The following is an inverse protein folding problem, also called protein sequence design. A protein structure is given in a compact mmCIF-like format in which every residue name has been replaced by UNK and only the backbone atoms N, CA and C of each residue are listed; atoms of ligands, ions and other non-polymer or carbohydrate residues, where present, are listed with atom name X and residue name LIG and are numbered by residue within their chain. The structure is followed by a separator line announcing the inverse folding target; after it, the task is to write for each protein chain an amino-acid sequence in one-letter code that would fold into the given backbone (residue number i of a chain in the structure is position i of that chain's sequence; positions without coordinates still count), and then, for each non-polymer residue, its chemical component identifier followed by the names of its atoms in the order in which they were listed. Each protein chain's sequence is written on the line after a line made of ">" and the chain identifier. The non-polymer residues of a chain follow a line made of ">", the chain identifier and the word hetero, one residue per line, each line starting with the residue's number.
data_IF_618155291545
#
_entry.id   IF_618155291545
#
_cell.length_a   1.000
_cell.length_b   1.000
_cell.length_c   1.000
_cell.angle_alpha   90.00
_cell.angle_beta   90.00
_cell.angle_gamma   90.00
#
_symmetry.space_group_name_H-M   'P 1'
#
loop_
_entity.id
_entity.type
_entity.pdbx_description
1 polymer ?
#
# COMPACT_ATOMS: atom_id res chain seq x y z
N UNK A 1 -74.34 19.37 11.73
CA UNK A 1 -73.24 18.27 11.68
C UNK A 1 -71.97 18.74 9.91
N UNK A 2 -70.61 19.17 10.79
CA UNK A 2 -69.65 19.31 10.04
C UNK A 2 -68.55 18.99 10.65
N UNK A 3 -68.01 17.53 10.21
CA UNK A 3 -67.20 17.02 11.27
C UNK A 3 -65.79 17.57 10.74
N UNK A 4 -64.94 17.67 11.94
CA UNK A 4 -63.31 18.00 11.67
C UNK A 4 -62.53 17.25 11.04
N UNK A 5 -62.16 17.91 9.96
CA UNK A 5 -61.02 17.07 8.52
C UNK A 5 -59.34 17.81 9.39
N UNK A 6 -59.08 18.97 9.61
CA UNK A 6 -58.44 20.12 9.77
C UNK A 6 -56.88 18.89 11.10
N UNK A 7 -57.81 17.81 11.23
CA UNK A 7 -56.41 16.95 12.30
C UNK A 7 -56.01 15.85 11.56
N UNK A 8 -56.16 15.63 10.46
CA UNK A 8 -55.65 14.16 9.77
C UNK A 8 -54.46 14.76 8.79
N UNK A 9 -53.98 16.29 8.27
CA UNK A 9 -53.25 16.76 7.70
C UNK A 9 -52.19 16.89 8.31
N UNK A 10 -51.70 17.52 9.37
CA UNK A 10 -50.58 17.75 10.04
C UNK A 10 -49.60 16.08 10.45
N UNK A 11 -50.63 15.18 10.94
CA UNK A 11 -50.04 13.74 11.14
C UNK A 11 -49.45 13.26 10.03
N UNK A 12 -49.54 13.52 8.52
CA UNK A 12 -49.10 12.82 7.51
C UNK A 12 -47.90 13.41 7.00
N UNK A 13 -47.85 14.96 7.45
CA UNK A 13 -46.67 15.84 6.82
C UNK A 13 -45.69 15.60 7.80
N UNK A 14 -46.02 15.89 9.38
CA UNK A 14 -45.12 15.51 10.30
C UNK A 14 -44.46 13.94 9.76
N UNK A 15 -44.80 12.67 9.34
CA UNK A 15 -44.69 11.69 9.28
C UNK A 15 -44.10 11.47 7.79
N UNK A 16 -44.28 12.18 6.99
CA UNK A 16 -43.03 12.13 5.46
C UNK A 16 -42.03 13.45 5.54
N UNK A 17 -42.09 14.22 6.54
CA UNK A 17 -40.68 14.82 6.95
C UNK A 17 -39.86 13.88 7.80
N UNK A 18 -40.23 13.03 8.63
CA UNK A 18 -39.42 12.12 9.75
C UNK A 18 -38.94 10.75 8.46
N UNK A 19 -40.04 10.65 7.20
CA UNK A 19 -39.18 9.63 6.30
C UNK A 19 -38.17 10.27 5.64
N UNK A 20 -38.35 11.44 4.90
CA UNK A 20 -37.27 12.04 4.58
C UNK A 20 -35.69 12.23 5.14
N UNK A 21 -35.99 13.01 6.55
CA UNK A 21 -34.51 12.87 7.05
C UNK A 21 -34.14 11.75 7.28
N UNK A 22 -35.05 10.54 7.74
CA UNK A 22 -34.40 9.12 7.80
C UNK A 22 -33.85 8.67 6.45
N UNK A 23 -34.30 8.69 5.27
CA UNK A 23 -33.70 8.30 4.07
C UNK A 23 -32.06 9.98 3.89
N UNK A 24 -32.30 10.53 4.17
CA UNK A 24 -31.28 11.31 4.00
C UNK A 24 -30.16 11.22 4.98
N UNK A 25 -30.27 10.70 5.96
CA UNK A 25 -30.03 9.97 7.18
C UNK A 25 -28.88 8.73 6.52
N UNK A 26 -29.46 7.83 5.75
CA UNK A 26 -29.12 6.67 5.10
C UNK A 26 -28.33 6.79 3.90
N UNK A 27 -28.57 8.30 3.02
CA UNK A 27 -27.70 8.11 2.17
C UNK A 27 -26.54 9.04 2.40
N UNK A 28 -26.22 9.69 3.45
CA UNK A 28 -25.06 9.87 4.18
C UNK A 28 -24.10 9.06 4.59
N UNK A 29 -24.63 8.00 5.15
CA UNK A 29 -24.38 6.57 5.94
C UNK A 29 -23.44 6.13 4.76
N UNK A 30 -24.18 6.01 3.08
CA UNK A 30 -24.10 5.36 1.94
C UNK A 30 -23.10 5.51 1.64
N UNK A 31 -23.05 7.47 1.38
CA UNK A 31 -21.86 8.21 0.53
C UNK A 31 -20.60 7.85 1.63
N UNK A 32 -20.74 7.85 3.07
CA UNK A 32 -19.51 8.14 3.71
C UNK A 32 -18.69 6.12 3.90
N UNK A 33 -19.74 5.35 3.72
CA UNK A 33 -19.34 4.16 3.04
C UNK A 33 -18.54 3.83 1.70
N UNK A 34 -18.71 4.46 0.81
CA UNK A 34 -18.67 4.69 -0.25
C UNK A 34 -16.96 5.06 -0.73
N UNK A 35 -17.16 6.24 0.20
CA UNK A 35 -16.00 7.39 0.11
C UNK A 35 -14.89 6.75 0.79
N UNK A 36 -15.12 5.67 2.08
CA UNK A 36 -14.19 5.36 2.80
C UNK A 36 -13.76 4.37 2.09
N UNK A 37 -14.21 3.20 1.24
CA UNK A 37 -13.74 2.43 0.43
C UNK A 37 -12.98 2.50 -0.87
N UNK A 38 -13.77 3.85 -1.24
CA UNK A 38 -12.51 4.62 -2.68
C UNK A 38 -11.52 4.68 -1.96
N UNK A 39 -11.52 6.27 -1.44
CA UNK A 39 -9.89 6.02 -0.01
C UNK A 39 -9.22 4.84 0.37
N UNK A 40 -9.44 3.84 0.40
CA UNK A 40 -8.80 2.96 0.52
C UNK A 40 -8.24 2.23 -0.25
N UNK A 41 -9.19 2.44 -1.50
CA UNK A 41 -8.65 1.49 -2.71
C UNK A 41 -7.54 2.42 -3.31
N UNK A 42 -7.92 3.82 -2.93
CA UNK A 42 -6.67 4.52 -3.71
C UNK A 42 -5.67 4.68 -2.94
N UNK A 43 -5.77 4.28 -1.71
CA UNK A 43 -4.56 4.00 -0.51
C UNK A 43 -3.45 3.03 -1.26
N UNK A 44 -4.13 1.85 -1.48
CA UNK A 44 -3.78 0.71 -1.63
C UNK A 44 -2.95 0.67 -2.85
N UNK A 45 -3.40 1.15 -4.26
CA UNK A 45 -3.32 1.38 -5.40
C UNK A 45 -1.84 2.34 -5.68
N UNK A 46 -1.98 3.69 -4.81
CA UNK A 46 -0.70 4.24 -4.41
C UNK A 46 0.23 3.48 -3.87
N UNK A 47 0.13 2.54 -3.05
CA UNK A 47 1.44 2.03 -2.25
C UNK A 47 1.80 0.95 -3.21
N UNK A 48 1.00 -0.04 -4.02
CA UNK A 48 1.44 -1.06 -5.05
C UNK A 48 2.01 -0.67 -5.75
N UNK A 49 1.65 0.32 -6.22
CA UNK A 49 2.58 1.17 -7.31
C UNK A 49 4.25 1.81 -6.64
N UNK A 50 4.56 2.54 -5.71
CA UNK A 50 5.54 2.84 -5.08
C UNK A 50 6.42 1.31 -4.83
N UNK A 51 5.97 0.08 -4.54
CA UNK A 51 6.18 -0.71 -4.21
C UNK A 51 6.90 -1.21 -5.60
N UNK A 52 6.41 -1.78 -6.47
CA UNK A 52 6.54 -2.33 -7.77
C UNK A 52 7.64 -1.24 -8.80
N UNK A 53 8.44 -0.61 -7.92
CA UNK A 53 9.48 0.63 -9.17
C UNK A 53 10.70 0.21 -9.29
N UNK A 54 11.13 -1.37 -8.45
CA UNK A 54 12.28 -1.84 -8.49
C UNK A 54 12.36 -2.44 -9.84
N UNK A 55 12.72 -2.09 -10.73
CA UNK A 55 12.86 -3.13 -12.06
C UNK A 55 14.57 -3.54 -11.79
N UNK A 56 14.52 -4.68 -12.06
CA UNK A 56 15.98 -5.42 -11.83
C UNK A 56 16.09 -5.95 -12.70
N UNK A 57 17.38 -6.18 -13.75
CA UNK A 57 17.97 -6.89 -14.70
C UNK A 57 19.01 -7.95 -14.22
N UNK A 58 19.20 -9.18 -15.02
CA UNK A 58 20.20 -10.22 -14.87
C UNK A 58 21.41 -9.36 -15.30
N UNK A 59 22.50 -9.56 -14.40
CA UNK A 59 23.80 -9.18 -14.20
C UNK A 59 23.87 -7.65 -13.49
N UNK A 60 22.92 -6.94 -13.28
CA UNK A 60 22.80 -5.72 -12.39
C UNK A 60 23.73 -5.49 -11.43
N UNK A 61 24.20 -4.48 -10.88
CA UNK A 61 24.99 -4.53 -9.41
C UNK A 61 23.94 -4.15 -8.19
N UNK A 62 23.93 -4.73 -7.30
CA UNK A 62 22.70 -4.30 -6.34
C UNK A 62 23.27 -4.20 -4.89
N UNK A 63 22.85 -3.49 -3.81
CA UNK A 63 23.13 -3.53 -2.39
C UNK A 63 22.13 -4.43 -1.72
N UNK A 64 22.75 -5.20 -0.89
CA UNK A 64 21.54 -6.08 -0.18
C UNK A 64 21.42 -5.67 1.23
N UNK A 65 20.44 -5.20 1.98
CA UNK A 65 20.02 -4.63 2.71
C UNK A 65 20.14 -5.79 3.96
N UNK A 66 20.87 -5.34 5.07
CA UNK A 66 21.15 -6.45 6.33
C UNK A 66 19.91 -6.58 7.35
N UNK A 67 19.09 -7.23 7.26
CA UNK A 67 18.24 -7.09 8.43
C UNK A 67 18.31 -7.74 9.84
N UNK A 68 19.50 -7.98 10.21
CA UNK A 68 20.24 -8.41 11.09
C UNK A 68 20.33 -7.53 12.36
N UNK A 69 19.71 -7.39 13.49
CA UNK A 69 19.77 -6.42 14.43
C UNK A 69 21.42 -6.78 15.15
N UNK A 70 22.47 -5.51 14.79
CA UNK A 70 23.28 -5.51 15.04
C UNK A 70 23.40 -4.16 15.86
N UNK A 71 23.68 -4.72 17.16
CA UNK A 71 23.76 -3.21 18.64
C UNK A 71 25.33 -2.77 18.20
N UNK A 72 25.27 -1.69 17.33
CA UNK A 72 26.91 -1.22 16.75
C UNK A 72 27.41 -0.08 17.96
N UNK A 73 28.69 -0.93 18.23
CA UNK A 73 28.65 -0.10 19.78
C UNK A 73 29.24 1.01 19.50
N UNK A 74 29.60 1.87 18.31
CA UNK A 74 29.89 3.18 17.76
C UNK A 74 29.19 3.70 16.79
N UNK A 75 29.74 4.43 15.68
CA UNK A 75 28.62 4.74 14.88
C UNK A 75 28.12 4.30 13.83
N UNK A 76 26.74 4.80 13.40
CA UNK A 76 25.70 4.70 12.50
C UNK A 76 26.44 4.14 11.29
N UNK A 77 26.95 2.70 11.16
CA UNK A 77 27.17 2.24 10.04
C UNK A 77 25.60 1.92 8.95
N UNK A 78 26.07 1.90 7.87
CA UNK A 78 25.01 2.04 6.61
C UNK A 78 24.82 0.34 7.11
N UNK A 79 23.44 -0.20 6.33
CA UNK A 79 22.74 -1.73 6.91
C UNK A 79 22.70 -2.11 4.97
N UNK A 80 23.77 -1.78 4.32
CA UNK A 80 23.65 -1.64 2.97
C UNK A 80 25.31 -2.75 3.22
N UNK A 81 24.62 -3.83 2.73
CA UNK A 81 26.12 -5.02 2.41
C UNK A 81 26.42 -4.70 1.01
N UNK A 82 27.64 -4.73 1.02
CA UNK A 82 27.96 -5.24 -0.35
C UNK A 82 27.45 -5.10 -2.13
N UNK A 83 28.24 -4.84 -2.83
CA UNK A 83 27.61 -4.98 -4.11
C UNK A 83 27.59 -6.53 -4.37
N UNK A 84 26.47 -6.56 -4.96
CA UNK A 84 26.02 -8.40 -5.64
C UNK A 84 25.72 -8.25 -7.02
N UNK A 85 25.69 -9.30 -7.85
CA UNK A 85 25.02 -9.52 -9.40
C UNK A 85 24.10 -10.23 -8.74
N UNK A 86 22.97 -9.74 -10.01
CA UNK A 86 21.71 -10.46 -10.02
C UNK A 86 22.02 -11.34 -11.09
N UNK A 87 22.09 -12.86 -10.74
CA UNK A 87 21.98 -14.05 -11.62
C UNK A 87 20.37 -14.33 -11.91
N UNK A 88 19.33 -14.12 -11.37
CA UNK A 88 17.96 -14.12 -12.16
C UNK A 88 17.12 -13.51 -10.75
N UNK A 89 15.98 -13.08 -12.28
CA UNK A 89 14.68 -12.49 -11.37
C UNK A 89 13.59 -13.13 -11.62
N UNK A 90 13.99 -13.27 -10.65
CA UNK A 90 11.85 -14.43 -10.50
C UNK A 90 10.64 -13.71 -10.80
N UNK A 91 9.37 -13.65 -11.69
CA UNK A 91 8.05 -13.35 -11.96
C UNK A 91 7.39 -12.80 -10.30
N UNK A 92 7.44 -13.56 -9.69
CA UNK A 92 6.98 -13.40 -8.04
C UNK A 92 7.98 -12.10 -6.95
N UNK A 93 8.92 -11.64 -7.70
CA UNK A 93 9.72 -10.62 -6.79
C UNK A 93 10.92 -11.18 -6.05
N UNK A 94 11.31 -12.54 -6.36
CA UNK A 94 11.97 -12.60 -5.87
C UNK A 94 13.23 -12.81 -6.73
N UNK A 95 14.42 -12.27 -6.21
CA UNK A 95 15.48 -12.03 -6.54
C UNK A 95 17.12 -13.64 -6.53
N UNK A 96 17.62 -13.91 -7.65
CA UNK A 96 19.07 -14.74 -7.16
C UNK A 96 20.09 -14.03 -6.98
N UNK A 97 20.99 -13.74 -5.75
CA UNK A 97 21.94 -12.89 -6.25
C UNK A 97 23.45 -14.00 -5.99
N UNK A 98 24.16 -13.77 -7.05
CA UNK A 98 25.57 -14.09 -6.91
C UNK A 98 26.30 -13.41 -5.95
N UNK A 99 26.98 -14.42 -4.95
CA UNK A 99 28.30 -13.77 -4.06
C UNK A 99 29.45 -14.49 -5.15
N UNK A 100 30.37 -12.83 -4.69
CA UNK A 100 31.75 -12.91 -5.49
C UNK A 100 32.52 -14.29 -4.39
N UNK A 101 32.55 -13.94 -3.34
CA UNK A 101 33.08 -15.16 -2.58
C UNK A 101 32.89 -16.44 -2.51
N UNK A 102 32.01 -16.73 -2.77
CA UNK A 102 31.49 -18.49 -2.79
C UNK A 102 30.73 -18.17 -4.18
N UNK A 103 30.81 -19.07 -5.30
CA UNK A 103 30.10 -19.13 -6.72
C UNK A 103 28.71 -19.76 -6.54
N UNK A 104 28.53 -19.70 -4.89
CA UNK A 104 26.98 -20.10 -4.76
C UNK A 104 26.20 -18.89 -5.20
N UNK A 105 24.87 -19.28 -5.65
CA UNK A 105 23.68 -17.79 -5.64
C UNK A 105 22.11 -18.48 -4.50
N UNK A 106 22.18 -17.08 -4.11
CA UNK A 106 21.25 -17.12 -2.75
C UNK A 106 20.04 -16.13 -3.37
N UNK A 107 18.97 -16.86 -2.89
CA UNK A 107 17.51 -16.25 -3.02
C UNK A 107 17.06 -15.09 -1.90
N UNK A 108 16.70 -13.81 -2.38
CA UNK A 108 16.20 -12.74 -1.17
C UNK A 108 15.22 -12.08 -2.46
N UNK A 109 14.19 -11.54 -1.49
CA UNK A 109 13.29 -10.61 -1.43
C UNK A 109 13.84 -8.90 -2.53
N UNK A 110 13.20 -9.15 -3.05
CA UNK A 110 14.08 -7.83 -4.15
C UNK A 110 13.67 -6.45 -3.66
N UNK A 111 12.56 -6.30 -2.09
CA UNK A 111 12.58 -5.40 -1.96
C UNK A 111 13.29 -4.72 -0.85
N UNK A 112 14.18 -5.62 -0.30
CA UNK A 112 15.49 -5.97 0.80
C UNK A 112 16.58 -5.29 -0.73
N UNK A 113 16.38 -4.98 -1.68
CA UNK A 113 18.01 -5.03 -3.01
C UNK A 113 17.70 -3.05 -2.69
N UNK A 114 18.74 -2.90 -3.02
CA UNK A 114 18.69 -1.33 -4.04
C UNK A 114 19.76 -1.21 -5.18
N UNK A 115 19.52 -0.71 -6.13
CA UNK A 115 20.48 -0.91 -7.29
C UNK A 115 21.54 0.13 -6.80
N UNK A 116 23.03 -0.58 -7.38
CA UNK A 116 24.43 0.13 -7.07
C UNK A 116 24.40 1.23 -8.49
N UNK A 117 24.45 2.58 -7.81
CA UNK A 117 24.94 3.64 -8.74
C UNK A 117 26.36 3.29 -9.11
N UNK A 118 26.85 3.23 -9.94
CA UNK A 118 28.25 3.37 -10.20
C UNK A 118 28.60 4.92 -10.70
N UNK A 119 29.01 5.82 -9.91
CA UNK A 119 28.98 7.02 -10.31
C UNK A 119 30.52 6.72 -11.10
N UNK A 120 29.67 6.87 -12.63
CA UNK A 120 30.76 7.33 -13.87
C UNK A 120 31.77 7.71 -13.46
N UNK A 121 33.32 7.01 -13.67
CA UNK A 121 34.08 7.69 -13.58
C UNK A 121 35.09 7.93 -14.92
#
# INVERSE_FOLDING_TARGET
>A
MVGNQEGQHGFDKSRVEECLDLNELEEMRNDAYLNSKIAKERLKKWHDQLVNQKNFAKGQRVLLYDSKLHLFPGKLKSRWTGPFIIHDVQSNGVVELLNFNSTRTFKVNGHRLKPYLESFS
#
